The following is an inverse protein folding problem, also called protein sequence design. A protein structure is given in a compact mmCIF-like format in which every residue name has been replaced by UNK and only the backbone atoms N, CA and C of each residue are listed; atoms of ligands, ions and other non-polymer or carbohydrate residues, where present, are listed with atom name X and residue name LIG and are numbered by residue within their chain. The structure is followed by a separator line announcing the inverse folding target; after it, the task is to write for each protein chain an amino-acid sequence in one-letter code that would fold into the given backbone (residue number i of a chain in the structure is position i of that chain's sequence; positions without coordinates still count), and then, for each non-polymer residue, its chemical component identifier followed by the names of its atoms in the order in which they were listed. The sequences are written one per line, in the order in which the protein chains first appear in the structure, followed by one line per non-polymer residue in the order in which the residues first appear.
data_IF_552708724360
#
_entry.id   IF_552708724360
#
_cell.length_a   1.000
_cell.length_b   1.000
_cell.length_c   1.000
_cell.angle_alpha   90.00
_cell.angle_beta   90.00
_cell.angle_gamma   90.00
#
_symmetry.space_group_name_H-M   'P 1'
#
loop_
_entity.id
_entity.type
_entity.pdbx_description
1 polymer ?
#
# COMPACT_ATOMS: atom_id res chain seq x y z
N UNK A 1 -16.10 35.18 -25.23
CA UNK A 1 -15.50 34.11 -26.43
C UNK A 1 -14.57 33.17 -26.25
N UNK A 2 -13.78 32.30 -25.41
CA UNK A 2 -12.52 31.84 -24.62
C UNK A 2 -12.29 31.04 -26.01
N UNK A 3 -11.47 30.96 -27.17
CA UNK A 3 -10.86 29.76 -27.77
C UNK A 3 -10.83 28.64 -27.19
N UNK A 4 -11.82 27.62 -27.35
CA UNK A 4 -11.24 25.78 -26.96
C UNK A 4 -9.96 25.57 -27.57
N UNK A 5 -9.21 25.66 -26.22
CA UNK A 5 -7.59 24.59 -26.79
C UNK A 5 -7.73 23.56 -27.13
N UNK A 6 -7.39 22.84 -28.28
CA UNK A 6 -7.79 21.22 -28.77
C UNK A 6 -6.72 20.72 -28.37
N UNK A 7 -5.18 21.51 -28.40
CA UNK A 7 -3.82 20.60 -27.82
C UNK A 7 -4.20 20.21 -26.99
N UNK A 8 -4.77 20.93 -25.60
CA UNK A 8 -4.42 20.14 -24.19
C UNK A 8 -5.52 19.17 -24.02
N UNK A 9 -6.50 19.05 -25.03
CA UNK A 9 -7.65 17.84 -25.06
C UNK A 9 -7.24 16.72 -25.87
N UNK A 10 -6.32 16.81 -26.59
CA UNK A 10 -5.46 15.69 -27.45
C UNK A 10 -4.58 15.54 -26.35
N UNK A 11 -3.69 15.80 -25.93
CA UNK A 11 -2.77 15.26 -24.96
C UNK A 11 -3.32 14.68 -23.64
N UNK A 12 -4.75 14.69 -23.24
CA UNK A 12 -5.30 13.95 -22.09
C UNK A 12 -6.13 12.69 -22.84
N UNK A 13 -6.35 12.83 -24.39
CA UNK A 13 -7.41 12.12 -25.22
C UNK A 13 -5.99 10.86 -25.23
N UNK A 14 -4.77 11.29 -25.30
CA UNK A 14 -3.52 9.66 -25.56
C UNK A 14 -3.72 9.47 -23.87
N UNK A 15 -3.93 10.16 -22.94
CA UNK A 15 -4.03 9.08 -22.00
C UNK A 15 -5.31 8.00 -21.60
N UNK A 16 -5.99 8.51 -22.32
CA UNK A 16 -7.54 7.38 -22.74
C UNK A 16 -7.37 6.70 -23.46
N UNK A 17 -6.14 5.78 -24.00
CA UNK A 17 -6.00 4.58 -24.31
C UNK A 17 -6.68 3.57 -23.35
N UNK A 18 -7.98 3.50 -22.75
CA UNK A 18 -8.19 2.89 -21.83
C UNK A 18 -8.64 1.69 -22.65
N UNK A 19 -7.16 0.38 -22.94
CA UNK A 19 -6.62 -0.70 -23.41
C UNK A 19 -7.56 -1.46 -23.10
N UNK A 20 -8.75 -1.71 -23.41
CA UNK A 20 -9.75 -3.14 -23.19
C UNK A 20 -9.40 -4.28 -24.10
N UNK A 21 -8.32 -5.11 -23.95
CA UNK A 21 -7.91 -6.02 -24.31
C UNK A 21 -8.05 -7.15 -23.17
N UNK A 22 -9.01 -8.01 -23.06
CA UNK A 22 -8.69 -8.95 -21.56
C UNK A 22 -8.32 -9.29 -21.23
N UNK A 23 -6.62 -9.96 -22.07
CA UNK A 23 -5.38 -10.45 -22.09
C UNK A 23 -4.78 -9.29 -20.91
N UNK A 24 -4.94 -8.17 -21.49
CA UNK A 24 -3.85 -7.24 -20.49
C UNK A 24 -4.63 -7.27 -18.72
N UNK A 25 -5.90 -7.10 -18.99
CA UNK A 25 -6.57 -6.95 -18.22
C UNK A 25 -6.44 -8.34 -16.75
N UNK A 26 -5.61 -9.32 -17.38
CA UNK A 26 -5.82 -10.73 -17.36
C UNK A 26 -4.37 -10.71 -16.64
N UNK A 27 -3.43 -9.88 -17.11
CA UNK A 27 -1.84 -9.61 -16.77
C UNK A 27 -1.81 -9.37 -16.01
N UNK A 28 -2.59 -8.08 -15.28
CA UNK A 28 -2.55 -6.94 -14.37
C UNK A 28 -3.45 -7.63 -13.22
N UNK A 29 -3.93 -8.47 -13.34
CA UNK A 29 -4.62 -9.33 -12.04
C UNK A 29 -3.87 -10.00 -11.74
N UNK A 30 -3.02 -11.07 -12.40
CA UNK A 30 -2.29 -11.80 -12.34
C UNK A 30 -1.40 -11.43 -11.73
N UNK A 31 -0.17 -9.84 -12.27
CA UNK A 31 1.07 -9.61 -11.13
C UNK A 31 0.09 -9.09 -10.08
N UNK A 32 -1.00 -8.33 -9.57
CA UNK A 32 -0.87 -8.17 -8.17
C UNK A 32 -1.63 -9.48 -7.13
N UNK A 33 -2.13 -10.93 -8.04
CA UNK A 33 -2.05 -11.47 -7.58
C UNK A 33 -0.67 -12.40 -6.87
N UNK A 34 0.83 -12.47 -7.81
CA UNK A 34 1.65 -13.26 -7.60
C UNK A 34 2.38 -12.21 -6.33
N UNK A 35 2.30 -10.87 -6.91
CA UNK A 35 2.53 -10.17 -5.26
C UNK A 35 2.09 -10.00 -3.89
N UNK A 36 0.59 -10.09 -3.62
CA UNK A 36 -0.05 -10.87 -2.63
C UNK A 36 0.65 -12.17 -1.83
N UNK A 37 0.60 -12.86 -2.91
CA UNK A 37 1.35 -14.77 -2.55
C UNK A 37 2.05 -14.39 -2.19
N UNK A 38 3.67 -13.68 -2.55
CA UNK A 38 4.68 -13.59 -2.37
C UNK A 38 4.98 -13.22 -1.04
N UNK A 39 4.31 -11.83 -0.86
CA UNK A 39 4.35 -11.08 0.03
C UNK A 39 3.81 -11.58 1.22
N UNK A 40 2.56 -12.68 0.97
CA UNK A 40 1.88 -13.28 2.25
C UNK A 40 3.15 -14.69 2.58
N UNK A 41 3.66 -15.09 1.21
CA UNK A 41 4.64 -16.30 1.80
C UNK A 41 5.85 -15.72 2.69
N UNK A 42 6.36 -14.45 2.59
CA UNK A 42 7.26 -13.49 3.30
C UNK A 42 6.68 -13.40 4.56
N UNK A 43 5.50 -12.97 4.67
CA UNK A 43 5.13 -12.64 5.95
C UNK A 43 4.88 -14.00 6.76
N UNK A 44 4.44 -15.15 5.98
CA UNK A 44 4.45 -16.42 7.18
C UNK A 44 5.60 -17.24 7.55
N UNK A 45 6.80 -16.42 6.93
CA UNK A 45 8.18 -17.01 7.52
C UNK A 45 8.96 -16.04 7.92
N UNK A 46 8.33 -14.86 8.18
CA UNK A 46 9.16 -13.58 8.25
C UNK A 46 9.54 -13.36 10.11
N UNK A 47 10.58 -13.37 10.66
CA UNK A 47 10.83 -13.32 12.09
C UNK A 47 10.30 -11.79 12.67
N UNK A 48 9.23 -11.72 13.52
CA UNK A 48 8.86 -10.19 13.67
C UNK A 48 10.26 -9.35 14.28
N UNK A 49 10.56 -8.39 13.94
CA UNK A 49 11.86 -7.79 14.11
C UNK A 49 11.30 -6.60 15.36
N UNK A 50 12.21 -6.14 16.02
CA UNK A 50 12.14 -5.17 17.02
C UNK A 50 11.19 -3.96 17.13
N UNK A 51 11.62 -3.33 15.99
CA UNK A 51 11.04 -1.80 15.62
C UNK A 51 9.33 -2.44 15.39
N UNK A 52 8.90 -3.84 14.66
CA UNK A 52 7.81 -3.90 14.16
C UNK A 52 7.05 -4.23 15.79
N UNK A 53 7.98 -5.58 16.54
CA UNK A 53 7.41 -5.77 18.22
C UNK A 53 7.10 -4.48 18.74
N UNK A 54 7.89 -3.43 18.55
CA UNK A 54 7.67 -2.35 19.70
C UNK A 54 6.75 -1.24 19.30
N UNK A 55 6.38 -1.20 17.95
CA UNK A 55 4.95 -0.72 17.67
C UNK A 55 3.86 -1.37 17.79
N UNK A 56 3.79 -2.37 17.89
CA UNK A 56 2.75 -3.37 17.90
C UNK A 56 2.53 -3.23 19.47
N UNK A 57 3.52 -3.78 20.22
CA UNK A 57 3.37 -3.35 22.27
C UNK A 57 2.58 -1.87 22.52
N UNK A 58 3.47 -1.05 21.97
CA UNK A 58 2.73 0.17 22.37
C UNK A 58 1.43 0.24 21.91
N UNK A 59 0.86 0.33 20.84
CA UNK A 59 -0.53 -0.29 20.45
C UNK A 59 -1.41 -0.76 21.46
N UNK A 60 -0.76 -2.34 21.65
CA UNK A 60 -1.87 -3.34 22.66
C UNK A 60 -1.48 -2.67 23.83
N UNK A 61 -0.99 -2.43 24.58
CA UNK A 61 -0.40 -2.24 25.98
C UNK A 61 -0.97 -0.48 26.25
N UNK A 62 -1.70 0.36 25.29
CA UNK A 62 -2.18 1.27 25.74
C UNK A 62 -3.68 1.33 25.70
N UNK A 63 -3.97 1.76 26.94
CA UNK A 63 -5.78 1.76 27.03
C UNK A 63 -6.63 2.75 26.47
N UNK A 64 -5.98 3.47 26.36
CA UNK A 64 -6.89 4.80 26.04
C UNK A 64 -6.19 5.15 24.55
N UNK A 65 -6.65 6.15 23.96
CA UNK A 65 -6.06 7.18 22.80
C UNK A 65 -5.24 7.96 23.20
N UNK A 66 -5.68 8.90 24.63
CA UNK A 66 -4.78 9.39 25.15
C UNK A 66 -3.06 8.96 25.52
N UNK A 67 -3.63 7.80 26.15
CA UNK A 67 -2.00 7.30 26.44
C UNK A 67 -1.06 6.71 25.21
N UNK A 68 -2.22 5.99 24.24
CA UNK A 68 -1.27 6.07 23.01
C UNK A 68 -0.61 7.00 22.09
N UNK A 69 -1.17 8.40 22.39
CA UNK A 69 -0.41 9.25 21.75
C UNK A 69 0.89 10.17 23.11
N UNK A 70 0.53 9.74 24.06
CA UNK A 70 1.49 10.17 25.22
C UNK A 70 2.87 8.97 25.41
N UNK A 71 2.49 7.86 24.35
CA UNK A 71 3.60 6.64 24.89
C UNK A 71 4.21 6.62 23.14
N UNK A 72 3.29 7.19 21.82
CA UNK A 72 4.32 7.46 21.11
C UNK A 72 4.33 9.26 20.68
N UNK A 73 4.90 9.49 21.86
CA UNK A 73 5.14 11.26 21.36
C UNK A 73 7.01 11.42 20.87
N UNK A 74 7.56 10.31 21.52
CA UNK A 74 9.21 10.18 21.50
C UNK A 74 9.83 8.94 20.31
N UNK A 75 8.50 8.27 19.49
CA UNK A 75 8.42 7.50 18.48
C UNK A 75 8.67 8.14 16.88
N UNK A 76 9.71 8.13 16.28
CA UNK A 76 9.79 8.60 15.07
C UNK A 76 8.31 8.42 13.93
N UNK A 77 7.68 7.17 14.36
CA UNK A 77 6.77 7.18 13.73
C UNK A 77 5.20 7.73 13.11
N UNK A 78 4.65 8.47 12.64
CA UNK A 78 3.19 9.07 12.38
C UNK A 78 2.28 8.25 13.28
N UNK A 79 1.92 9.39 13.37
CA UNK A 79 0.69 8.76 14.74
C UNK A 79 -0.15 7.94 13.96
N UNK A 80 -0.61 7.89 12.92
CA UNK A 80 -1.53 7.59 12.08
C UNK A 80 -1.34 5.90 11.93
N UNK A 81 -0.45 5.16 12.32
CA UNK A 81 0.35 4.04 12.15
C UNK A 81 -0.21 3.41 13.27
N UNK A 82 0.04 3.99 14.36
CA UNK A 82 -0.16 3.54 15.82
C UNK A 82 -1.86 3.59 16.16
N UNK A 83 -2.39 4.21 15.83
CA UNK A 83 -4.10 4.63 15.65
C UNK A 83 -4.85 3.01 14.95
N UNK A 84 -4.30 2.86 13.70
CA UNK A 84 -5.02 1.92 13.03
C UNK A 84 -4.28 0.51 13.86
N UNK A 85 -2.79 0.59 14.28
CA UNK A 85 -2.46 -0.77 15.12
C UNK A 85 -3.71 -1.02 16.52
N UNK A 86 -3.19 0.38 17.33
CA UNK A 86 -4.62 0.28 18.73
C UNK A 86 -6.02 -0.36 17.74
N UNK A 87 -6.23 0.10 16.82
CA UNK A 87 -7.70 -0.11 16.40
C UNK A 87 -7.71 -2.22 16.02
N UNK A 88 -6.82 -2.31 15.93
CA UNK A 88 -6.64 -4.02 15.59
C UNK A 88 -6.16 -4.81 16.75
N UNK A 89 -5.31 -3.93 17.69
CA UNK A 89 -5.06 -4.55 18.62
C UNK A 89 -6.58 -5.01 19.64
N UNK A 90 -7.92 -4.06 19.42
CA UNK A 90 -9.26 -4.51 20.02
C UNK A 90 -9.28 -6.11 19.48
N UNK A 91 -8.87 -6.65 18.38
CA UNK A 91 -9.80 -7.47 17.59
C UNK A 91 -9.07 -8.73 18.01
N UNK A 92 -7.28 -8.40 18.25
CA UNK A 92 -6.60 -9.88 18.45
C UNK A 92 -5.50 -9.45 19.07
N UNK A 93 -4.91 -10.31 19.76
CA UNK A 93 -3.56 -9.45 20.84
C UNK A 93 -2.15 -10.04 19.80
N UNK A 94 -2.67 -11.08 18.81
CA UNK A 94 -1.50 -11.33 17.74
C UNK A 94 -0.79 -10.86 16.60
N UNK A 95 0.49 -10.50 16.73
CA UNK A 95 1.03 -9.24 15.96
C UNK A 95 1.06 -9.25 14.48
N UNK A 96 0.82 -10.80 14.10
CA UNK A 96 0.65 -11.23 12.81
C UNK A 96 -0.56 -10.15 11.86
N UNK A 97 -1.32 -9.55 12.73
CA UNK A 97 -2.70 -8.65 12.03
C UNK A 97 -1.65 -7.57 11.89
N UNK A 98 -1.05 -7.30 12.43
CA UNK A 98 -0.48 -5.85 11.67
C UNK A 98 0.58 -5.70 10.10
N UNK A 99 0.93 -7.07 10.40
CA UNK A 99 1.88 -7.91 9.06
C UNK A 99 0.93 -7.64 7.76
N UNK A 100 -0.55 -8.67 8.36
CA UNK A 100 -1.40 -8.83 6.87
C UNK A 100 -1.73 -7.50 6.51
N UNK A 101 -2.10 -6.58 7.79
CA UNK A 101 -2.64 -4.92 7.52
C UNK A 101 -2.03 -4.54 6.39
N UNK A 102 -0.62 -4.25 6.82
CA UNK A 102 0.20 -3.59 6.29
C UNK A 102 0.43 -4.36 4.60
N UNK A 103 0.11 -5.55 4.47
CA UNK A 103 0.00 -6.32 2.76
C UNK A 103 -1.10 -5.52 2.19
N UNK A 104 -2.33 -5.94 3.08
CA UNK A 104 -3.50 -5.25 2.28
C UNK A 104 -3.01 -3.98 1.95
N UNK A 105 -2.54 -2.90 3.49
CA UNK A 105 -2.28 -1.44 2.55
C UNK A 105 -1.57 -1.02 1.01
N UNK A 106 0.08 -2.17 1.08
CA UNK A 106 0.88 -2.27 -0.10
C UNK A 106 0.03 -2.92 -1.15
N UNK A 107 -0.78 -4.05 -0.94
CA UNK A 107 -1.03 -4.39 -2.10
C UNK A 107 -2.29 -3.64 -2.69
N UNK A 108 -3.27 -3.06 -1.62
CA UNK A 108 -4.07 -1.72 -2.28
C UNK A 108 -3.53 -0.47 -3.02
N UNK A 109 -2.16 -0.18 -2.83
CA UNK A 109 -1.69 0.47 -3.12
C UNK A 109 -1.23 0.23 -4.93
N UNK A 110 -0.13 -1.34 -5.06
CA UNK A 110 -0.70 -1.83 -6.18
C UNK A 110 -1.24 -2.05 -6.83
N UNK A 111 -2.35 -2.01 -6.95
CA UNK A 111 -3.66 -1.98 -7.52
C UNK A 111 -3.94 -0.95 -7.69
N UNK A 112 -4.13 0.20 -7.05
CA UNK A 112 -4.17 1.54 -7.36
C UNK A 112 -3.13 2.44 -8.70
N UNK A 113 -1.85 1.71 -8.24
CA UNK A 113 -0.50 1.94 -9.30
C UNK A 113 -1.10 1.38 -10.86
N UNK A 114 -1.08 0.24 -10.83
CA UNK A 114 -1.17 -0.65 -11.85
C UNK A 114 -2.44 -0.26 -12.84
N UNK A 115 -3.73 -0.68 -12.12
CA UNK A 115 -4.62 0.13 -12.74
C UNK A 115 -5.15 1.32 -13.55
N UNK A 116 -4.62 2.79 -12.58
CA UNK A 116 -5.36 3.73 -13.23
C UNK A 116 -3.45 4.92 -13.31
N UNK A 117 -2.77 4.17 -13.18
CA UNK A 117 -1.78 5.00 -13.43
C UNK A 117 -1.37 5.27 -14.75
N UNK A 118 -0.84 6.77 -15.13
CA UNK A 118 -0.91 6.93 -16.66
C UNK A 118 0.38 6.58 -17.42
N UNK A 119 1.22 5.66 -16.49
CA UNK A 119 2.85 5.44 -16.88
C UNK A 119 2.77 4.55 -17.83
N UNK A 120 3.60 4.06 -18.84
CA UNK A 120 3.73 2.97 -19.59
C UNK A 120 3.80 1.49 -19.12
N UNK A 121 3.21 0.84 -19.71
CA UNK A 121 2.91 -0.63 -19.33
C UNK A 121 4.22 -1.48 -18.42
N UNK A 122 5.63 -1.30 -19.00
CA UNK A 122 6.60 -1.80 -18.40
C UNK A 122 6.67 -0.93 -16.95
N UNK A 123 6.70 0.74 -16.61
CA UNK A 123 6.65 0.77 -15.90
C UNK A 123 5.58 0.17 -14.60
N UNK A 124 4.38 -0.17 -15.20
CA UNK A 124 3.55 -0.69 -14.41
C UNK A 124 3.93 -2.37 -13.64
N UNK A 125 4.80 -2.95 -14.72
CA UNK A 125 4.96 -4.35 -13.82
C UNK A 125 5.95 -3.91 -13.48
N UNK A 126 7.39 -3.05 -13.55
CA UNK A 126 8.50 -3.33 -12.73
C UNK A 126 8.40 -2.33 -11.22
N UNK A 127 7.46 -1.44 -11.31
CA UNK A 127 7.38 -0.64 -10.10
C UNK A 127 6.90 -1.50 -8.47
N UNK A 128 6.37 -2.62 -8.70
CA UNK A 128 5.72 -3.14 -7.68
C UNK A 128 6.90 -4.48 -6.93
N UNK A 129 7.36 -4.23 -7.72
CA UNK A 129 9.15 -5.30 -7.42
C UNK A 129 10.14 -4.36 -7.20
N UNK A 130 10.30 -2.74 -7.50
CA UNK A 130 11.36 -2.01 -7.16
C UNK A 130 11.71 -1.83 -6.10
N UNK A 131 12.75 -2.15 -5.76
CA UNK A 131 13.49 -0.84 -4.23
C UNK A 131 13.97 0.75 -4.46
N UNK A 132 13.88 1.30 -5.45
CA UNK A 132 13.78 2.38 -5.35
C UNK A 132 12.69 2.96 -6.72
N UNK A 133 11.90 3.59 -6.11
CA UNK A 133 10.49 4.61 -7.46
C UNK A 133 11.57 5.66 -8.33
N UNK A 134 12.41 5.91 -8.20
CA UNK A 134 12.99 7.06 -8.84
C UNK A 134 14.66 6.61 -8.63
N UNK A 135 15.72 6.64 -10.23
CA UNK A 135 16.65 6.13 -10.99
C UNK A 135 16.15 6.76 -12.59
#
# INVERSE_FOLDING_TARGET
MIPSIPALQKRFSSYRTFSSSGALLTAENNLIAIYFCLGLIGILHHEMWRDEMQSWLIARDSHSLAELFENTKDEGHPALWYLCLYGLSQFTHNPLIMQIFHLLIATGVVVLFVKFSPFSRFNRFIFPFGYFAFL
#
